data_IF_009993502553
#
_entry.id   IF_009993502553
#
_cell.length_a   1.000
_cell.length_b   1.000
_cell.length_c   1.000
_cell.angle_alpha   90.00
_cell.angle_beta   90.00
_cell.angle_gamma   90.00
#
_symmetry.space_group_name_H-M   'P 1'
#
loop_
_entity.id
_entity.type
_entity.pdbx_description
1 polymer ?
#
# COMPACT_ATOMS: atom_id res chain seq x y z
N UNK A 1 -32.45 5.23 -14.53
CA UNK A 1 -32.06 6.39 -13.58
C UNK A 1 -30.97 6.01 -12.79
N UNK A 2 -29.70 6.80 -12.62
CA UNK A 2 -28.65 6.11 -12.68
C UNK A 2 -28.54 7.09 -10.65
N UNK A 3 -27.91 5.69 -10.33
CA UNK A 3 -28.12 6.04 -8.41
C UNK A 3 -26.66 6.54 -8.26
N UNK A 4 -27.12 7.81 -8.00
CA UNK A 4 -25.78 8.74 -7.71
C UNK A 4 -25.15 8.33 -6.08
N UNK A 5 -23.97 7.56 -6.16
CA UNK A 5 -23.05 7.20 -5.27
C UNK A 5 -22.36 7.89 -4.77
N UNK A 6 -22.27 8.81 -5.62
CA UNK A 6 -20.79 9.90 -6.03
C UNK A 6 -21.11 10.96 -4.83
N UNK A 7 -21.92 11.20 -3.99
CA UNK A 7 -21.77 11.87 -3.13
C UNK A 7 -21.93 11.34 -2.01
N UNK A 8 -21.01 11.33 -0.90
CA UNK A 8 -21.44 11.50 0.54
C UNK A 8 -20.34 10.97 1.59
N UNK A 9 -19.31 11.80 1.46
CA UNK A 9 -18.04 11.51 2.23
C UNK A 9 -18.39 12.95 3.37
N UNK A 10 -19.06 12.42 4.42
CA UNK A 10 -19.15 13.41 5.60
C UNK A 10 -18.12 14.48 5.37
N UNK A 11 -17.89 15.79 5.23
CA UNK A 11 -17.09 16.75 5.84
C UNK A 11 -17.57 16.52 7.40
N UNK A 12 -16.21 16.68 8.07
CA UNK A 12 -16.30 16.63 9.27
C UNK A 12 -15.93 18.27 9.58
N UNK A 13 -17.34 18.62 10.08
CA UNK A 13 -17.64 19.84 10.65
C UNK A 13 -16.35 20.53 11.79
N UNK A 14 -15.64 21.71 11.40
CA UNK A 14 -14.92 21.95 12.01
C UNK A 14 -13.53 21.75 13.02
N UNK A 15 -13.25 20.77 12.39
CA UNK A 15 -11.97 20.04 13.55
C UNK A 15 -11.36 19.10 12.21
N UNK A 16 -9.63 20.35 12.31
CA UNK A 16 -9.14 19.24 11.04
C UNK A 16 -8.59 17.85 12.16
N UNK A 17 -8.91 16.88 11.19
CA UNK A 17 -8.33 15.29 11.43
C UNK A 17 -6.96 15.97 10.56
N UNK A 18 -5.78 16.58 11.76
CA UNK A 18 -4.36 16.52 11.72
C UNK A 18 -4.26 14.86 11.67
N UNK A 19 -3.61 14.82 10.46
CA UNK A 19 -2.57 13.36 10.75
C UNK A 19 -1.67 13.60 11.64
N UNK A 20 -2.04 14.03 12.70
CA UNK A 20 -0.84 13.55 13.91
C UNK A 20 -0.29 12.48 14.25
N UNK A 21 0.97 12.71 13.96
CA UNK A 21 1.86 11.02 14.07
C UNK A 21 1.43 9.52 13.90
N UNK A 22 2.13 9.42 12.73
CA UNK A 22 2.42 7.73 13.18
C UNK A 22 3.60 8.41 14.29
N UNK A 23 3.11 7.86 15.53
CA UNK A 23 4.16 8.15 16.27
C UNK A 23 5.65 7.64 15.93
N UNK A 24 6.84 7.48 16.29
CA UNK A 24 7.57 6.88 16.18
C UNK A 24 7.63 5.06 16.89
N UNK A 25 6.58 5.01 17.75
CA UNK A 25 6.84 4.07 18.36
C UNK A 25 6.01 2.81 17.26
N UNK A 26 5.09 3.41 16.72
CA UNK A 26 3.84 3.31 15.66
C UNK A 26 4.31 2.88 14.57
N UNK A 27 5.58 3.34 14.00
CA UNK A 27 6.74 3.22 12.69
C UNK A 27 7.51 2.25 12.89
N UNK A 28 8.29 2.14 14.32
CA UNK A 28 9.29 0.87 14.51
C UNK A 28 8.78 -0.64 14.22
N UNK A 29 7.91 -1.11 14.61
CA UNK A 29 6.78 -2.71 15.19
C UNK A 29 6.47 -2.60 13.61
N UNK A 30 6.50 -2.02 12.69
CA UNK A 30 6.16 -2.18 11.18
C UNK A 30 7.04 -2.33 9.83
N UNK A 31 8.57 -1.91 10.47
CA UNK A 31 9.39 -2.03 9.50
C UNK A 31 9.62 -2.52 9.12
N UNK A 32 9.19 -3.90 7.85
CA UNK A 32 9.94 -4.45 7.09
C UNK A 32 11.23 -3.99 6.46
N UNK A 33 12.31 -5.14 6.42
CA UNK A 33 13.24 -4.33 5.31
C UNK A 33 13.22 -3.79 4.70
N UNK A 34 14.38 -2.75 4.67
CA UNK A 34 14.17 -2.24 2.93
C UNK A 34 15.24 -2.62 1.92
N UNK A 35 13.96 -3.48 1.22
CA UNK A 35 14.71 -3.96 -0.11
C UNK A 35 15.54 -3.19 -0.95
N UNK A 36 16.55 -3.91 -0.89
CA UNK A 36 17.52 -3.48 -2.12
C UNK A 36 17.37 -2.60 -3.11
N UNK A 37 17.85 -1.06 -3.81
CA UNK A 37 17.51 -0.62 -4.87
C UNK A 37 17.29 -2.04 -6.07
N UNK A 38 16.20 -1.50 -7.03
CA UNK A 38 16.09 -2.57 -7.84
C UNK A 38 17.21 -2.48 -9.18
N UNK A 39 17.47 -3.27 -9.58
CA UNK A 39 19.19 -2.74 -9.95
C UNK A 39 18.46 -2.58 -11.69
N UNK A 40 19.62 -0.98 -12.18
CA UNK A 40 19.16 -0.23 -13.70
C UNK A 40 19.31 -1.44 -14.68
N UNK A 41 18.37 -0.27 -15.18
CA UNK A 41 17.83 -1.52 -16.85
C UNK A 41 18.94 -1.60 -17.97
N UNK A 42 20.21 -1.19 -17.89
CA UNK A 42 21.07 -1.24 -18.92
C UNK A 42 22.22 -1.96 -17.93
N UNK A 43 22.31 -3.36 -17.09
CA UNK A 43 22.63 -4.03 -16.85
C UNK A 43 22.66 -5.42 -16.40
N UNK A 44 22.61 -6.19 -17.90
CA UNK A 44 22.14 -7.86 -18.31
C UNK A 44 23.22 -8.12 -17.86
N UNK A 45 22.59 -8.80 -16.46
CA UNK A 45 23.59 -10.02 -15.20
C UNK A 45 22.67 -11.17 -15.91
N UNK A 46 23.33 -12.13 -16.01
CA UNK A 46 22.73 -13.66 -16.01
C UNK A 46 21.92 -14.12 -14.76
N UNK A 47 20.81 -14.89 -15.55
CA UNK A 47 19.64 -15.18 -14.37
C UNK A 47 20.72 -16.61 -14.29
N UNK A 48 20.99 -17.05 -13.49
CA UNK A 48 21.48 -18.41 -12.90
C UNK A 48 20.01 -18.75 -11.93
N UNK A 49 19.81 -19.87 -12.04
CA UNK A 49 18.59 -20.22 -11.53
C UNK A 49 18.32 -21.01 -10.33
N UNK A 50 18.38 -20.02 -8.97
CA UNK A 50 18.79 -21.05 -7.60
C UNK A 50 19.25 -19.52 -6.84
N UNK A 51 18.99 -19.95 -5.14
CA UNK A 51 17.94 -20.68 -4.52
C UNK A 51 16.40 -20.04 -4.34
N UNK A 52 15.60 -20.61 -4.23
CA UNK A 52 14.14 -20.37 -3.77
C UNK A 52 14.44 -20.35 -2.39
N UNK A 53 14.65 -19.54 -1.74
CA UNK A 53 14.54 -19.03 -0.37
C UNK A 53 13.06 -18.24 -0.41
N UNK A 54 11.91 -19.70 -0.87
CA UNK A 54 11.01 -18.99 -0.47
C UNK A 54 10.55 -19.27 0.67
N UNK A 55 9.82 -18.05 0.65
CA UNK A 55 9.18 -17.59 2.25
C UNK A 55 9.87 -18.73 3.46
N UNK A 56 10.37 -18.25 4.59
CA UNK A 56 10.47 -19.13 5.66
C UNK A 56 9.67 -19.32 6.71
N UNK A 57 8.35 -18.92 5.98
CA UNK A 57 7.11 -19.16 7.44
C UNK A 57 6.58 -20.51 6.48
N UNK A 58 6.86 -21.25 7.75
CA UNK A 58 5.97 -22.57 8.16
C UNK A 58 4.75 -22.30 8.56
N UNK A 59 3.81 -22.94 8.37
CA UNK A 59 2.09 -23.25 9.35
C UNK A 59 2.87 -24.07 10.47
N UNK A 60 2.31 -23.02 11.79
CA UNK A 60 2.50 -22.97 12.91
C UNK A 60 1.73 -24.44 13.45
N UNK A 61 0.22 -24.59 12.84
CA UNK A 61 -0.12 -26.22 13.08
C UNK A 61 0.30 -27.49 12.28
N UNK A 62 0.78 -27.20 10.65
CA UNK A 62 0.79 -28.20 10.06
C UNK A 62 3.03 -28.43 9.96
N UNK A 63 3.46 -27.52 10.16
CA UNK A 63 5.23 -27.41 9.78
C UNK A 63 5.19 -27.65 8.24
N UNK A 64 3.99 -27.29 7.55
CA UNK A 64 3.93 -27.20 5.99
C UNK A 64 4.91 -25.89 5.70
N UNK A 65 5.18 -25.59 4.76
CA UNK A 65 5.96 -24.21 3.75
C UNK A 65 4.38 -23.85 3.20
N UNK A 66 4.09 -22.58 3.73
CA UNK A 66 3.32 -21.44 3.02
C UNK A 66 2.94 -21.32 1.83
N UNK A 67 2.83 -22.07 1.43
CA UNK A 67 2.67 -21.51 -0.69
C UNK A 67 1.41 -20.76 -1.15
N UNK A 68 0.64 -20.64 0.24
CA UNK A 68 -0.82 -20.17 -0.75
C UNK A 68 -1.46 -18.91 0.26
N UNK A 69 -1.94 -18.02 -0.31
CA UNK A 69 -2.61 -16.60 0.27
C UNK A 69 -4.19 -16.70 0.06
N UNK A 70 -4.85 -16.66 1.64
CA UNK A 70 -5.90 -16.53 1.48
C UNK A 70 -6.73 -14.71 2.14
N UNK A 71 -7.17 -14.46 0.74
CA UNK A 71 -7.16 -13.15 0.76
C UNK A 71 -8.61 -12.64 1.61
N UNK A 72 -9.47 -13.68 2.54
CA UNK A 72 -10.44 -12.86 3.29
C UNK A 72 -9.55 -12.84 4.61
N UNK A 73 -8.79 -13.65 4.45
CA UNK A 73 -8.02 -13.69 6.44
C UNK A 73 -6.80 -12.85 5.82
N UNK A 74 -6.32 -12.56 4.91
CA UNK A 74 -5.22 -11.97 4.62
C UNK A 74 -3.98 -12.02 5.63
N UNK A 75 -3.51 -13.65 5.16
CA UNK A 75 -2.75 -14.18 5.32
C UNK A 75 -2.29 -15.37 4.61
N UNK A 76 -0.86 -15.62 4.87
CA UNK A 76 -0.42 -17.08 3.86
C UNK A 76 -1.08 -18.21 4.68
N UNK A 77 -1.10 -19.15 3.89
CA UNK A 77 -1.58 -20.59 4.48
C UNK A 77 -0.62 -21.62 3.79
N UNK A 78 -0.27 -22.82 4.68
CA UNK A 78 0.04 -24.24 3.52
C UNK A 78 -1.09 -24.83 3.06
N UNK A 79 -0.93 -25.94 2.39
CA UNK A 79 -1.61 -26.30 1.26
C UNK A 79 -3.03 -27.31 2.10
N UNK A 80 -2.17 -28.01 3.54
CA UNK A 80 -3.05 -28.52 4.40
C UNK A 80 -4.06 -27.52 5.21
N UNK A 81 -4.33 -26.40 4.95
CA UNK A 81 -4.88 -25.51 5.81
C UNK A 81 -6.31 -25.39 4.58
N UNK A 82 -6.14 -26.04 3.95
CA UNK A 82 -7.26 -26.00 2.73
C UNK A 82 -8.72 -26.52 2.76
N UNK A 83 -8.75 -26.93 3.99
CA UNK A 83 -10.00 -27.53 4.95
C UNK A 83 -10.24 -26.57 5.32
N UNK A 84 -9.55 -25.63 6.45
CA UNK A 84 -10.19 -24.41 7.19
C UNK A 84 -9.93 -23.73 6.26
N UNK A 85 -9.85 -23.20 4.96
CA UNK A 85 -10.23 -22.53 4.17
C UNK A 85 -10.91 -22.77 2.82
N UNK A 86 -11.88 -24.05 3.26
CA UNK A 86 -12.89 -24.00 1.92
C UNK A 86 -13.75 -23.18 0.91
N UNK A 87 -14.08 -22.40 2.21
CA UNK A 87 -15.00 -21.30 1.21
C UNK A 87 -14.08 -19.95 1.04
N UNK A 88 -12.66 -20.03 0.99
CA UNK A 88 -11.86 -18.85 0.87
C UNK A 88 -11.28 -18.64 -0.46
N UNK A 89 -10.91 -18.22 -1.07
CA UNK A 89 -10.36 -17.87 -2.49
C UNK A 89 -8.87 -17.97 -1.67
N UNK A 90 -8.22 -18.98 -2.01
CA UNK A 90 -6.91 -19.03 -1.93
C UNK A 90 -5.96 -19.08 -3.36
N UNK A 91 -4.73 -18.01 -3.23
CA UNK A 91 -4.03 -17.75 -4.27
C UNK A 91 -2.69 -18.34 -4.21
N UNK A 92 -1.86 -18.41 -4.81
CA UNK A 92 -0.49 -18.63 -4.86
C UNK A 92 0.20 -17.79 -4.28
N UNK A 93 1.18 -17.69 -3.24
CA UNK A 93 1.68 -16.38 -2.64
C UNK A 93 2.73 -15.48 -3.70
N UNK A 94 2.94 -15.98 -5.05
CA UNK A 94 3.94 -15.43 -5.90
C UNK A 94 2.20 -14.72 -6.20
N UNK A 95 1.41 -15.07 -6.75
CA UNK A 95 0.64 -14.07 -7.58
C UNK A 95 -0.09 -13.04 -6.64
N UNK A 96 -0.09 -13.28 -5.26
CA UNK A 96 -1.00 -12.38 -4.08
C UNK A 96 0.57 -11.51 -3.99
N UNK A 97 1.85 -11.67 -4.20
CA UNK A 97 2.36 -10.52 -4.00
C UNK A 97 2.95 -9.82 -5.20
N UNK A 98 2.45 -10.51 -6.30
CA UNK A 98 2.39 -9.80 -8.10
C UNK A 98 1.38 -8.16 -8.10
N UNK A 99 0.01 -8.78 -7.69
CA UNK A 99 -1.00 -8.69 -7.21
C UNK A 99 -0.54 -7.56 -6.67
N UNK A 100 -0.67 -7.59 -5.18
CA UNK A 100 -0.20 -6.52 -4.19
C UNK A 100 0.52 -5.24 -4.74
N UNK A 101 2.05 -5.60 -5.03
CA UNK A 101 3.24 -4.90 -5.61
C UNK A 101 2.44 -4.12 -6.66
N UNK A 102 1.62 -4.42 -7.56
CA UNK A 102 0.84 -3.17 -8.52
C UNK A 102 -0.55 -3.15 -7.94
N UNK A 103 -0.97 -3.15 -6.71
CA UNK A 103 -1.93 -1.86 -6.38
C UNK A 103 -1.52 -1.24 -6.17
N UNK A 104 -0.41 -1.36 -5.11
CA UNK A 104 0.46 -0.71 -4.12
C UNK A 104 1.23 0.47 -5.36
N UNK A 105 1.46 -0.18 -6.36
CA UNK A 105 1.97 1.17 -7.48
C UNK A 105 1.30 1.84 -7.82
N UNK A 106 0.33 1.81 -8.17
CA UNK A 106 -1.26 2.56 -8.99
C UNK A 106 -1.36 3.18 -7.47
N UNK A 107 -1.97 2.79 -6.25
CA UNK A 107 -2.04 3.52 -4.91
C UNK A 107 -1.63 4.40 -4.87
N UNK A 108 0.08 4.47 -4.56
CA UNK A 108 1.43 5.39 -4.31
C UNK A 108 1.00 6.41 -5.49
N UNK A 109 0.97 6.01 -6.78
CA UNK A 109 1.17 6.93 -8.21
C UNK A 109 -0.07 8.17 -7.88
N UNK A 110 -1.37 7.45 -7.70
CA UNK A 110 -2.67 8.02 -7.48
C UNK A 110 -1.98 9.38 -6.10
N UNK A 111 -1.44 9.04 -4.63
CA UNK A 111 -1.34 9.36 -4.31
C UNK A 111 -0.46 11.07 -4.34
N UNK A 112 0.81 10.42 -5.22
CA UNK A 112 1.99 11.63 -5.89
C UNK A 112 1.09 12.52 -6.78
N UNK A 113 0.37 12.18 -7.57
CA UNK A 113 -0.91 13.44 -8.03
C UNK A 113 -1.64 14.14 -7.42
N UNK A 114 -2.41 13.18 -6.22
CA UNK A 114 -2.80 14.42 -5.52
C UNK A 114 -2.36 15.26 -4.73
N UNK A 115 -1.05 14.63 -4.02
CA UNK A 115 0.13 15.45 -3.60
C UNK A 115 0.63 16.95 -4.81
N UNK A 116 0.59 16.53 -6.07
CA UNK A 116 0.90 17.79 -6.65
C UNK A 116 0.31 18.74 -6.99
N UNK A 117 -1.70 18.43 -7.21
CA UNK A 117 -2.20 18.85 -7.25
C UNK A 117 -2.40 19.77 -5.90
N UNK A 118 -2.55 19.71 -4.98
CA UNK A 118 -2.34 19.90 -3.75
C UNK A 118 -1.69 21.12 -3.28
N UNK A 119 -0.10 20.56 -3.37
CA UNK A 119 0.79 21.90 -3.50
C UNK A 119 0.45 22.92 -4.08
N UNK A 120 -0.05 23.03 -5.56
CA UNK A 120 -0.14 23.66 -6.83
C UNK A 120 -1.23 24.67 -5.70
N UNK A 121 -1.99 24.09 -5.61
CA UNK A 121 -3.54 24.84 -5.00
C UNK A 121 -2.91 25.61 -3.75
N UNK A 122 -2.27 24.66 -2.86
CA UNK A 122 -2.03 25.63 -1.38
C UNK A 122 -1.25 27.11 -2.29
N UNK A 123 -0.06 26.99 -3.11
CA UNK A 123 0.82 27.95 -4.20
C UNK A 123 -0.39 28.73 -4.17
N UNK A 124 -1.03 28.66 -5.32
CA UNK A 124 -2.00 29.61 -5.15
C UNK A 124 -3.21 30.31 -4.66
N UNK A 125 -3.52 30.15 -3.40
CA UNK A 125 -4.12 29.91 -2.32
C UNK A 125 -2.95 30.91 -1.79
N UNK A 126 -1.82 31.02 -0.94
CA UNK A 126 -0.73 31.75 -0.64
C UNK A 126 -0.70 32.73 -1.36
N UNK A 127 -0.52 32.96 -2.60
CA UNK A 127 -0.07 34.19 -3.80
C UNK A 127 -1.40 35.52 -3.74
N UNK A 128 -2.72 34.53 -3.42
CA UNK A 128 -4.08 35.35 -3.15
C UNK A 128 -4.13 36.31 -2.21
N UNK A 129 -3.35 35.25 -1.07
CA UNK A 129 -3.84 35.93 0.65
C UNK A 129 -2.53 37.12 0.70
N UNK A 130 -1.46 36.97 -0.44
CA UNK A 130 -0.30 37.88 -0.01
C UNK A 130 -0.64 39.27 -1.12
N UNK A 131 -1.24 39.00 -2.24
CA UNK A 131 -1.87 40.23 -3.07
C UNK A 131 -2.70 41.20 -2.20
N UNK A 132 -3.49 40.51 -1.64
CA UNK A 132 -4.69 40.84 -0.66
C UNK A 132 -4.17 41.69 0.39
N UNK A 133 -3.62 41.00 1.27
CA UNK A 133 -2.82 41.82 2.16
C UNK A 133 -1.87 43.13 1.86
N UNK A 134 -1.43 43.15 0.75
CA UNK A 134 -0.53 44.17 0.44
C UNK A 134 -1.41 45.19 -0.03
N UNK A 135 -2.53 45.00 -0.84
CA UNK A 135 -3.65 46.09 -1.35
C UNK A 135 -4.24 46.67 -0.10
N UNK A 136 -4.03 46.12 1.36
CA UNK A 136 -5.02 46.61 2.47
C UNK A 136 -3.98 47.22 3.46
N UNK A 137 -2.68 47.31 3.44
CA UNK A 137 -1.97 48.38 3.95
C UNK A 137 -1.39 49.27 3.28
#
# INVERSE_FOLDING_TARGET
MPASWFLACPVPEAGGAKCESATEESVLSNRMPRAEPEPDPEAEAEVEPGSEDQYKGRCEQHGEALWMYCAVDRLPVCTLCTDSHRDHHLRPISDAVRHSKNELRSTLNALRERKTVFTEIMYKQQQKISALTVSLS
#
